data_IF_408708163889
#
_entry.id   IF_408708163889
#
_cell.length_a   1.000
_cell.length_b   1.000
_cell.length_c   1.000
_cell.angle_alpha   90.00
_cell.angle_beta   90.00
_cell.angle_gamma   90.00
#
_symmetry.space_group_name_H-M   'P 1'
#
loop_
_entity.id
_entity.type
_entity.pdbx_description
1 polymer ?
#
# COMPACT_ATOMS: atom_id res chain seq x y z
N UNK A 1 -5.82 -18.63 12.92
CA UNK A 1 -6.52 -17.59 11.77
C UNK A 1 -5.32 -16.28 11.32
N UNK A 2 -5.15 -15.29 10.21
CA UNK A 2 -4.33 -14.72 10.25
C UNK A 2 -4.43 -13.32 10.92
N UNK A 3 -3.72 -12.38 11.38
CA UNK A 3 -3.55 -11.23 12.02
C UNK A 3 -3.45 -10.44 10.82
N UNK A 4 -4.97 -9.50 10.47
CA UNK A 4 -4.95 -8.66 9.77
C UNK A 4 -5.70 -7.08 9.98
N UNK A 5 -4.92 -6.39 9.50
CA UNK A 5 -5.64 -4.48 9.89
C UNK A 5 -6.51 -4.01 9.20
N UNK A 6 -7.88 -3.65 9.53
CA UNK A 6 -8.55 -3.31 8.91
C UNK A 6 -9.00 -1.60 8.66
N UNK A 7 -9.18 -1.09 7.59
CA UNK A 7 -9.04 0.57 7.73
C UNK A 7 -10.05 0.72 8.53
N UNK A 8 -9.58 2.18 8.92
CA UNK A 8 -10.95 2.74 10.14
C UNK A 8 -11.42 3.67 8.80
N UNK A 9 -12.38 3.69 7.78
CA UNK A 9 -12.65 4.53 7.13
C UNK A 9 -13.96 3.84 6.46
N UNK A 10 -15.18 4.83 5.73
CA UNK A 10 -16.42 4.98 5.88
C UNK A 10 -16.76 4.34 4.56
N UNK A 11 -15.61 3.36 3.82
CA UNK A 11 -15.84 2.67 2.55
C UNK A 11 -17.17 1.63 2.75
N UNK A 12 -17.98 1.07 1.65
CA UNK A 12 -18.70 0.38 1.70
C UNK A 12 -18.81 -0.83 2.04
N UNK A 13 -19.69 -1.46 2.66
CA UNK A 13 -19.84 -2.95 2.78
C UNK A 13 -19.15 -4.21 2.21
N UNK A 14 -19.54 -4.10 1.51
CA UNK A 14 -19.19 -4.87 -0.19
C UNK A 14 -17.74 -4.47 -0.40
N UNK A 15 -17.08 -3.57 -0.05
CA UNK A 15 -15.45 -3.14 -0.19
C UNK A 15 -14.71 -3.84 1.13
N UNK A 16 -13.61 -5.12 0.77
CA UNK A 16 -13.17 -5.64 1.67
C UNK A 16 -11.45 -4.90 1.67
N UNK A 17 -10.86 -4.55 2.48
CA UNK A 17 -9.70 -4.01 2.44
C UNK A 17 -8.67 -4.71 3.39
N UNK A 18 -7.93 -4.85 3.69
CA UNK A 18 -7.25 -5.58 5.12
C UNK A 18 -5.29 -5.31 4.40
N UNK A 19 -4.14 -5.09 5.72
CA UNK A 19 -3.13 -4.98 5.58
C UNK A 19 -3.03 -6.15 6.40
N UNK A 20 -2.28 -6.92 5.69
CA UNK A 20 -1.29 -8.23 6.85
C UNK A 20 -0.64 -7.95 7.67
N UNK A 21 -0.27 -8.46 9.11
CA UNK A 21 0.79 -8.40 9.70
C UNK A 21 1.81 -9.63 9.14
N UNK A 22 2.99 -9.77 9.91
CA UNK A 22 4.13 -10.94 10.07
C UNK A 22 3.26 -12.21 10.76
N UNK A 23 2.20 -12.13 11.28
CA UNK A 23 2.11 -12.95 12.07
C UNK A 23 1.35 -14.20 11.48
N UNK A 24 1.66 -15.29 12.02
CA UNK A 24 0.68 -16.59 11.82
C UNK A 24 0.56 -17.32 10.02
N UNK A 25 1.85 -17.06 9.82
CA UNK A 25 2.78 -17.33 8.29
C UNK A 25 3.54 -18.86 8.89
N UNK A 26 4.42 -19.37 7.71
CA UNK A 26 5.07 -20.62 7.93
C UNK A 26 6.77 -20.01 7.45
N UNK A 27 7.09 -18.87 7.21
CA UNK A 27 8.51 -18.29 7.20
C UNK A 27 9.12 -18.80 7.85
N UNK A 28 10.38 -18.87 8.32
CA UNK A 28 11.42 -18.65 9.26
C UNK A 28 12.68 -17.54 9.63
N UNK A 29 13.48 -17.71 10.56
CA UNK A 29 14.52 -16.92 10.52
C UNK A 29 14.04 -15.49 10.32
N UNK A 30 15.12 -14.65 9.34
CA UNK A 30 14.80 -13.31 9.30
C UNK A 30 13.55 -13.08 8.38
N UNK A 31 12.89 -14.41 7.69
CA UNK A 31 11.48 -14.30 7.19
C UNK A 31 9.95 -14.66 8.38
N UNK A 32 10.50 -14.58 9.43
CA UNK A 32 9.72 -15.32 10.27
C UNK A 32 8.13 -14.96 10.23
N UNK A 33 7.03 -15.90 10.18
CA UNK A 33 5.93 -15.90 10.03
C UNK A 33 5.36 -15.28 8.23
N UNK A 34 4.66 -14.43 8.37
CA UNK A 34 4.02 -14.62 7.10
C UNK A 34 4.21 -13.29 5.76
N UNK A 35 6.03 -13.90 5.73
CA UNK A 35 6.16 -13.59 4.55
C UNK A 35 5.81 -13.68 3.03
N UNK A 36 5.20 -12.68 2.36
CA UNK A 36 4.85 -12.80 0.72
C UNK A 36 5.43 -12.28 0.10
N UNK A 37 6.61 -11.88 -0.20
CA UNK A 37 7.81 -11.64 -1.08
C UNK A 37 8.53 -12.99 -1.74
N UNK A 38 8.09 -12.37 -3.41
CA UNK A 38 8.82 -14.39 -3.64
C UNK A 38 10.23 -13.29 -4.06
N UNK A 39 10.67 -12.20 -4.15
CA UNK A 39 12.00 -11.49 -4.31
C UNK A 39 12.92 -11.27 -3.71
N UNK A 40 12.71 -11.72 -2.42
CA UNK A 40 13.43 -11.40 -0.93
C UNK A 40 14.69 -12.17 -0.19
N UNK A 41 14.75 -13.29 -1.40
CA UNK A 41 15.55 -14.69 -1.04
C UNK A 41 15.08 -15.65 0.32
N UNK A 42 13.70 -15.39 0.32
CA UNK A 42 12.78 -16.58 1.40
C UNK A 42 12.69 -18.00 0.29
N UNK A 43 12.74 -19.05 0.59
CA UNK A 43 12.40 -20.01 -0.06
C UNK A 43 10.87 -20.15 -0.32
N UNK A 44 11.00 -20.38 -1.83
CA UNK A 44 9.90 -19.95 -2.69
C UNK A 44 8.38 -20.95 -2.47
N UNK A 45 8.74 -21.69 -2.23
CA UNK A 45 7.63 -22.93 -2.11
C UNK A 45 7.15 -22.10 -0.27
N UNK A 46 7.64 -21.76 0.63
CA UNK A 46 6.88 -21.44 1.98
C UNK A 46 6.49 -19.88 1.33
N UNK A 47 6.97 -18.94 0.83
CA UNK A 47 6.06 -17.52 0.20
C UNK A 47 4.52 -18.19 -0.44
N UNK A 48 4.94 -19.00 -1.27
CA UNK A 48 3.72 -19.65 -2.26
C UNK A 48 2.91 -20.05 -1.03
N UNK A 49 3.23 -21.15 -0.02
CA UNK A 49 2.29 -21.39 1.24
C UNK A 49 1.62 -20.53 2.04
N UNK A 50 2.49 -19.57 2.33
CA UNK A 50 2.00 -18.00 2.93
C UNK A 50 1.05 -17.05 2.38
N UNK A 51 0.48 -17.28 0.33
CA UNK A 51 0.02 -16.83 -0.36
C UNK A 51 -1.25 -17.32 -0.23
N UNK A 52 -0.97 -18.78 -0.82
CA UNK A 52 -2.17 -19.38 0.13
C UNK A 52 -3.06 -19.34 0.80
N UNK A 53 -2.41 -19.27 2.54
CA UNK A 53 -2.95 -19.19 3.60
C UNK A 53 -4.06 -17.60 3.49
N UNK A 54 -3.43 -16.69 2.96
CA UNK A 54 -3.91 -15.53 3.05
C UNK A 54 -5.06 -15.48 1.66
N UNK A 55 -5.24 -16.30 1.26
CA UNK A 55 -6.14 -16.46 0.04
C UNK A 55 -6.91 -17.66 0.65
N UNK A 56 -6.98 -18.57 1.22
CA UNK A 56 -8.15 -18.95 2.03
C UNK A 56 -8.24 -18.24 3.19
N UNK A 57 -7.99 -17.82 3.91
CA UNK A 57 -7.99 -16.94 5.11
C UNK A 57 -8.82 -15.96 4.57
N UNK A 58 -9.43 -15.28 3.10
CA UNK A 58 -9.65 -14.65 2.60
C UNK A 58 -11.48 -15.16 2.11
N UNK A 59 -11.22 -16.35 1.94
CA UNK A 59 -12.29 -17.06 1.65
C UNK A 59 -12.28 -16.84 -0.17
N UNK A 60 -11.61 -16.27 -0.82
CA UNK A 60 -11.60 -16.09 -2.09
C UNK A 60 -10.34 -17.10 -3.08
N UNK A 61 -11.13 -17.49 -4.21
CA UNK A 61 -11.01 -18.57 -4.98
C UNK A 61 -9.71 -17.82 -6.22
N UNK A 62 -9.98 -16.58 -6.80
CA UNK A 62 -8.64 -16.07 -7.70
C UNK A 62 -7.51 -15.40 -7.07
N UNK A 63 -6.35 -16.09 -7.33
CA UNK A 63 -5.28 -15.68 -6.94
C UNK A 63 -5.08 -13.85 -7.50
N UNK A 64 -4.43 -13.16 -6.71
CA UNK A 64 -4.41 -12.02 -6.34
C UNK A 64 -3.39 -11.73 -7.50
N UNK A 65 -3.26 -10.63 -7.79
CA UNK A 65 -2.61 -9.11 -9.67
C UNK A 65 -1.48 -9.24 -8.64
N UNK A 66 -0.16 -9.81 -8.31
CA UNK A 66 0.76 -9.18 -7.63
C UNK A 66 1.38 -8.60 -8.44
N UNK A 67 2.38 -7.57 -8.08
CA UNK A 67 3.07 -6.20 -9.45
C UNK A 67 4.12 -6.69 -9.29
N UNK A 68 4.88 -6.64 -9.88
CA UNK A 68 6.60 -6.13 -10.27
C UNK A 68 6.92 -4.97 -9.60
N UNK A 69 6.62 -4.53 -8.08
CA UNK A 69 6.96 -3.15 -7.97
C UNK A 69 8.31 -2.33 -8.23
N UNK A 70 8.62 -1.29 -8.63
CA UNK A 70 10.03 -0.66 -9.34
C UNK A 70 10.37 0.55 -8.47
N UNK A 71 9.13 0.97 -7.81
CA UNK A 71 8.99 2.52 -7.15
C UNK A 71 8.66 3.52 -8.03
N UNK A 72 8.11 3.20 -9.33
CA UNK A 72 7.91 4.04 -10.24
C UNK A 72 6.12 4.62 -9.81
N UNK A 73 6.16 5.63 -11.01
CA UNK A 73 4.99 5.82 -11.00
C UNK A 73 3.63 5.07 -12.05
N UNK A 74 3.81 3.61 -12.33
CA UNK A 74 3.56 3.07 -13.25
C UNK A 74 1.97 2.28 -12.80
N UNK A 75 0.77 2.29 -13.13
CA UNK A 75 -0.93 2.18 -12.88
C UNK A 75 -1.30 0.71 -13.76
N UNK A 76 -1.27 -0.55 -12.65
CA UNK A 76 -2.09 -1.04 -14.06
C UNK A 76 -3.87 -1.10 -13.61
N UNK A 77 -4.51 -0.99 -14.92
CA UNK A 77 -6.18 -1.54 -14.48
C UNK A 77 -5.89 -3.29 -15.42
N UNK A 78 -6.57 -3.73 -13.74
CA UNK A 78 -6.54 -5.34 -13.86
C UNK A 78 -7.83 -5.36 -14.51
N UNK A 79 -7.75 -6.72 -15.00
CA UNK A 79 -8.68 -7.27 -15.90
C UNK A 79 -8.64 -8.45 -16.23
N UNK A 80 -9.24 -9.43 -16.64
CA UNK A 80 -9.50 -11.07 -16.31
C UNK A 80 -8.20 -11.29 -17.25
N UNK A 81 -7.23 -11.15 -18.18
CA UNK A 81 -6.19 -11.16 -18.93
C UNK A 81 -4.64 -10.57 -18.12
N UNK A 82 -4.93 -9.50 -16.75
CA UNK A 82 -3.83 -8.84 -16.68
C UNK A 82 -2.53 -10.25 -16.28
N UNK A 83 -1.09 -10.42 -16.44
CA UNK A 83 -0.37 -11.23 -15.75
C UNK A 83 0.47 -10.81 -14.56
N UNK A 84 0.71 -12.00 -13.97
CA UNK A 84 1.20 -12.12 -12.32
C UNK A 84 2.61 -10.90 -12.68
N UNK A 85 2.93 -10.40 -11.85
CA UNK A 85 4.10 -9.85 -12.05
C UNK A 85 4.42 -8.96 -12.84
N UNK A 86 3.35 -8.03 -13.63
CA UNK A 86 3.33 -6.58 -14.22
C UNK A 86 4.24 -5.64 -13.51
N UNK A 87 4.89 -5.26 -14.42
CA UNK A 87 5.50 -3.65 -13.66
C UNK A 87 4.16 -2.58 -13.24
N UNK A 88 4.27 -2.70 -12.25
CA UNK A 88 3.71 -1.25 -11.38
C UNK A 88 3.99 -1.43 -10.19
N UNK A 89 3.91 0.27 -9.68
CA UNK A 89 3.48 0.14 -8.35
C UNK A 89 1.87 0.49 -7.92
N UNK A 90 1.17 0.97 -8.56
CA UNK A 90 0.01 0.68 -8.08
C UNK A 90 -1.10 0.24 -9.29
N UNK A 91 -2.22 -1.01 -8.55
CA UNK A 91 -3.21 -1.03 -9.60
C UNK A 91 -4.52 -0.73 -9.38
N UNK A 92 -5.33 -0.73 -10.40
CA UNK A 92 -7.35 -1.07 -9.95
C UNK A 92 -8.17 -1.54 -10.39
N UNK A 93 -9.28 -1.35 -9.97
CA UNK A 93 -10.27 -2.48 -10.90
C UNK A 93 -11.60 -2.10 -10.42
N UNK A 94 -12.73 -2.24 -11.36
CA UNK A 94 -13.84 -2.25 -11.23
C UNK A 94 -14.23 -3.78 -11.18
N UNK A 95 -13.93 -4.89 -11.38
CA UNK A 95 -14.05 -6.35 -11.33
C UNK A 95 -14.32 -6.85 -9.67
N UNK A 96 -15.53 -7.47 -9.54
CA UNK A 96 -15.69 -7.73 -8.44
C UNK A 96 -15.00 -9.05 -8.34
N UNK A 97 -14.18 -9.45 -7.23
CA UNK A 97 -13.56 -10.47 -6.56
C UNK A 97 -11.96 -10.57 -7.24
N UNK A 98 -11.87 -9.04 -8.07
CA UNK A 98 -10.66 -9.19 -8.44
C UNK A 98 -9.87 -8.36 -7.52
N UNK A 99 -8.46 -8.44 -7.13
CA UNK A 99 -7.58 -8.10 -5.48
C UNK A 99 -6.88 -7.38 -6.44
N UNK A 100 -6.41 -6.06 -5.93
CA UNK A 100 -5.52 -5.22 -6.21
C UNK A 100 -4.82 -5.23 -4.76
N UNK A 101 -3.52 -5.39 -4.74
CA UNK A 101 -2.55 -5.75 -3.94
C UNK A 101 -0.71 -5.17 -3.87
N UNK A 102 -0.99 -4.64 -3.01
CA UNK A 102 0.81 -4.32 -3.38
C UNK A 102 1.81 -5.01 -2.08
N UNK A 103 2.80 -4.88 -1.95
CA UNK A 103 3.76 -5.25 -1.07
C UNK A 103 4.90 -4.27 -0.40
N UNK A 104 5.00 -4.34 1.00
CA UNK A 104 5.12 -3.31 1.67
C UNK A 104 6.14 -3.95 2.69
N UNK A 105 7.28 -3.29 2.89
CA UNK A 105 8.25 -3.30 4.41
C UNK A 105 8.43 -1.61 4.48
N UNK A 106 7.78 -1.24 5.50
CA UNK A 106 8.42 0.70 5.59
C UNK A 106 7.52 1.23 4.30
N UNK A 107 7.65 1.17 3.43
CA UNK A 107 7.02 2.11 2.04
C UNK A 107 5.41 2.45 2.45
N UNK A 108 5.28 3.41 2.15
CA UNK A 108 3.63 3.45 2.36
C UNK A 108 2.64 2.78 1.48
N UNK A 109 1.54 2.21 1.96
CA UNK A 109 0.57 1.53 1.29
C UNK A 109 -0.94 2.46 0.83
N UNK A 110 -1.38 2.66 -0.34
CA UNK A 110 -2.81 3.17 0.32
C UNK A 110 -3.58 2.47 -0.76
N UNK A 111 -4.88 2.66 -0.27
CA UNK A 111 -6.45 2.05 -0.82
C UNK A 111 -7.19 3.56 -1.00
N UNK A 112 -7.55 3.07 -2.23
CA UNK A 112 -8.60 3.62 -2.82
C UNK A 112 -10.14 3.14 -3.49
N UNK A 113 -11.14 3.81 -3.01
CA UNK A 113 -12.36 3.26 -3.64
C UNK A 113 -13.22 4.62 -3.46
N UNK A 114 -14.41 4.30 -4.26
CA UNK A 114 -15.43 5.82 -3.77
C UNK A 114 -16.75 5.48 -2.85
N UNK A 115 -17.45 6.65 -2.82
CA UNK A 115 -18.41 6.33 -1.42
C UNK A 115 -19.31 5.24 -2.02
N UNK A 116 -19.47 4.26 -3.44
CA UNK A 116 -20.61 4.05 -3.90
C UNK A 116 -19.67 2.70 -4.36
N UNK A 117 -18.47 2.35 -3.85
CA UNK A 117 -17.52 1.19 -3.70
C UNK A 117 -17.64 0.53 -5.26
N UNK A 118 -17.96 1.70 -6.31
CA UNK A 118 -17.68 1.31 -7.80
C UNK A 118 -16.76 0.64 -8.24
N UNK A 119 -15.08 0.89 -7.92
CA UNK A 119 -13.81 0.96 -8.15
C UNK A 119 -12.95 0.43 -6.89
N UNK A 120 -11.76 -0.03 -6.74
CA UNK A 120 -10.82 -0.30 -6.04
C UNK A 120 -9.43 -0.46 -6.34
N UNK A 121 -8.57 0.45 -5.82
CA UNK A 121 -6.62 0.38 -5.60
C UNK A 121 -5.87 0.29 -4.94
N UNK A 122 -4.80 -0.41 -5.00
CA UNK A 122 -3.99 -0.46 -4.27
C UNK A 122 -3.02 0.17 -4.75
N UNK A 123 -1.92 0.75 -4.18
CA UNK A 123 -0.89 1.83 -4.61
C UNK A 123 0.68 1.91 -3.20
N UNK A 124 1.42 1.38 -3.53
CA UNK A 124 2.90 1.74 -3.22
C UNK A 124 3.57 2.55 -3.36
N UNK A 125 3.41 3.58 -2.50
CA UNK A 125 4.35 4.72 -2.55
C UNK A 125 5.66 4.54 -1.51
N UNK A 126 6.51 4.04 -2.12
CA UNK A 126 8.09 4.86 -1.47
C UNK A 126 8.29 5.84 -1.72
N UNK A 127 9.32 6.50 -1.23
CA UNK A 127 9.36 8.14 -1.27
C UNK A 127 10.01 8.85 -2.80
N UNK A 128 10.14 7.96 -3.77
CA UNK A 128 10.39 8.27 -5.26
C UNK A 128 9.23 8.54 -5.69
N UNK A 129 8.16 7.07 -5.80
CA UNK A 129 7.04 7.23 -6.74
C UNK A 129 6.20 7.86 -5.80
N UNK A 130 6.34 7.94 -4.31
CA UNK A 130 5.25 9.22 -4.21
C UNK A 130 5.55 10.66 -4.39
N UNK A 131 7.18 11.29 -4.42
CA UNK A 131 7.68 12.39 -4.87
C UNK A 131 7.07 12.72 -6.25
N UNK A 132 7.14 11.50 -7.51
CA UNK A 132 7.49 11.51 -8.46
C UNK A 132 5.63 11.69 -9.09
N UNK A 133 4.78 11.05 -7.45
CA UNK A 133 3.58 11.50 -8.28
C UNK A 133 2.52 10.47 -8.76
N UNK A 134 3.02 9.21 -8.12
CA UNK A 134 1.66 7.92 -8.69
C UNK A 134 0.81 8.16 -7.49
N UNK A 135 0.19 9.65 -6.61
CA UNK A 135 -1.08 8.97 -6.01
C UNK A 135 -1.75 10.02 -7.04
N UNK A 136 -1.49 11.04 -7.56
CA UNK A 136 -2.26 11.98 -8.64
C UNK A 136 -2.36 11.11 -10.09
N UNK A 137 -1.52 10.82 -10.63
CA UNK A 137 -1.57 9.88 -11.65
C UNK A 137 -2.25 8.58 -11.27
N UNK A 138 -2.72 7.93 -10.20
CA UNK A 138 -3.52 7.04 -9.86
C UNK A 138 -4.89 7.54 -9.77
N UNK A 139 -5.16 8.72 -9.20
CA UNK A 139 -6.45 9.69 -8.94
C UNK A 139 -6.94 10.18 -10.29
N UNK A 140 -6.03 10.76 -10.97
CA UNK A 140 -6.43 11.41 -12.50
C UNK A 140 -6.93 10.24 -13.12
N UNK A 141 -6.25 8.91 -13.55
CA UNK A 141 -6.86 8.35 -14.55
C UNK A 141 -7.64 7.43 -14.17
N UNK A 142 -8.09 7.15 -13.10
CA UNK A 142 -9.75 6.54 -11.85
C UNK A 142 -10.44 7.15 -12.56
N UNK A 143 -10.55 9.09 -12.38
CA UNK A 143 -11.48 9.59 -12.22
C UNK A 143 -12.21 9.85 -13.85
N UNK A 144 -11.09 10.03 -14.93
CA UNK A 144 -11.08 9.84 -16.19
C UNK A 144 -11.72 8.51 -16.55
N UNK A 145 -11.28 7.13 -15.90
CA UNK A 145 -11.64 6.37 -16.54
C UNK A 145 -13.01 5.59 -16.32
N UNK A 146 -13.18 6.00 -14.45
CA UNK A 146 -14.58 5.23 -13.89
C UNK A 146 -15.60 6.48 -13.94
N UNK A 147 -15.24 7.90 -14.49
CA UNK A 147 -16.17 8.88 -14.58
C UNK A 147 -16.87 9.25 -13.31
N UNK A 148 -15.89 9.08 -11.76
CA UNK A 148 -16.38 9.41 -10.41
C UNK A 148 -15.67 10.75 -9.95
N UNK A 149 -16.04 11.66 -9.45
CA UNK A 149 -15.77 12.41 -8.97
C UNK A 149 -14.63 12.51 -7.90
N UNK A 150 -13.59 12.98 -8.16
CA UNK A 150 -12.30 12.87 -7.11
C UNK A 150 -13.04 13.03 -5.80
N UNK A 151 -13.96 14.28 -5.34
CA UNK A 151 -14.96 14.57 -4.39
C UNK A 151 -15.59 13.46 -3.79
N UNK A 152 -15.92 12.63 -4.50
CA UNK A 152 -15.93 10.89 -4.19
C UNK A 152 -15.32 10.24 -3.36
N UNK A 153 -13.95 10.29 -3.52
CA UNK A 153 -12.73 9.07 -3.18
C UNK A 153 -12.72 9.12 -1.71
N UNK A 154 -12.75 7.89 -1.32
CA UNK A 154 -12.19 7.41 0.28
C UNK A 154 -10.79 6.76 0.11
N UNK A 155 -9.66 7.75 0.98
CA UNK A 155 -8.49 7.09 0.94
C UNK A 155 -7.97 6.27 1.98
N UNK A 156 -7.55 5.11 2.33
CA UNK A 156 -6.86 4.79 3.49
C UNK A 156 -5.20 4.94 3.35
N UNK A 157 -4.38 5.55 4.15
CA UNK A 157 -2.93 5.44 4.10
C UNK A 157 -2.84 3.93 5.35
N UNK A 158 -2.14 2.97 4.44
CA UNK A 158 -2.12 1.76 5.98
C UNK A 158 -0.40 2.26 6.39
N UNK A 159 -0.18 0.88 7.14
CA UNK A 159 0.58 0.84 7.62
C UNK A 159 2.50 1.10 7.38
N UNK A 160 3.08 2.12 7.82
CA UNK A 160 4.41 2.19 7.20
C UNK A 160 5.43 2.84 8.00
N UNK A 161 6.71 3.10 8.00
CA UNK A 161 7.72 3.63 8.31
C UNK A 161 7.16 5.29 9.03
N UNK A 162 7.14 5.01 10.21
CA UNK A 162 6.91 6.19 10.75
C UNK A 162 7.12 7.54 10.80
N UNK A 163 6.62 8.69 11.28
CA UNK A 163 7.59 9.82 11.46
C UNK A 163 8.57 10.14 12.56
N UNK A 164 8.70 9.31 13.46
CA UNK A 164 10.25 9.46 14.57
C UNK A 164 11.12 8.10 13.84
N UNK A 165 10.70 7.82 12.94
CA UNK A 165 11.74 6.30 12.28
C UNK A 165 12.43 6.83 10.76
N UNK A 166 11.47 7.47 10.03
CA UNK A 166 11.84 7.54 8.79
C UNK A 166 13.18 8.54 8.63
N UNK A 167 13.83 8.49 9.06
CA UNK A 167 15.70 9.29 8.25
C UNK A 167 15.83 9.26 6.98
N UNK A 168 16.07 10.58 6.46
CA UNK A 168 16.36 10.83 5.38
C UNK A 168 17.47 11.77 5.13
N UNK A 169 18.16 11.81 3.99
CA UNK A 169 19.03 12.61 3.24
C UNK A 169 18.42 14.22 3.33
N UNK A 170 19.38 15.33 2.93
CA UNK A 170 19.10 16.56 2.68
C UNK A 170 17.98 16.28 1.01
N UNK A 171 18.45 15.57 0.14
CA UNK A 171 18.49 15.49 -1.17
C UNK A 171 16.49 15.08 -0.99
N UNK A 172 16.50 13.83 -0.26
CA UNK A 172 15.19 13.77 -0.68
C UNK A 172 13.86 14.48 -0.02
N UNK A 173 14.34 15.91 0.92
CA UNK A 173 13.62 16.53 1.50
C UNK A 173 13.44 17.87 0.27
N UNK A 174 14.56 18.07 0.02
CA UNK A 174 14.94 19.09 -1.33
C UNK A 174 13.73 18.79 -2.39
N UNK A 175 13.87 17.67 -2.94
CA UNK A 175 13.20 16.69 -4.06
C UNK A 175 11.64 17.12 -3.69
N UNK A 176 11.32 16.96 -2.79
CA UNK A 176 9.45 17.07 -2.10
C UNK A 176 9.44 18.11 -1.99
N UNK A 177 9.91 19.51 -1.36
CA UNK A 177 9.71 20.95 -1.55
C UNK A 177 9.81 21.69 -3.08
N UNK A 178 10.54 20.88 -3.85
CA UNK A 178 10.63 21.55 -5.44
C UNK A 178 9.28 21.41 -5.92
N UNK A 179 8.71 20.06 -5.54
CA UNK A 179 7.39 20.06 -6.15
C UNK A 179 6.25 20.32 -5.63
N UNK A 180 6.19 21.12 -3.80
CA UNK A 180 5.31 21.93 -3.01
C UNK A 180 5.99 21.87 -1.75
N UNK A 181 6.36 23.64 -2.15
CA UNK A 181 6.80 23.99 -0.69
C UNK A 181 6.10 23.85 0.50
N UNK A 182 4.91 23.40 0.48
CA UNK A 182 4.25 22.86 2.09
C UNK A 182 5.38 21.56 2.69
N UNK A 183 5.83 20.82 1.54
CA UNK A 183 6.21 19.45 2.12
C UNK A 183 7.51 19.90 2.79
N UNK A 184 7.95 21.12 3.35
CA UNK A 184 9.00 20.77 4.05
C UNK A 184 7.98 20.77 5.54
N UNK A 185 6.82 21.21 6.30
CA UNK A 185 6.43 20.70 7.09
C UNK A 185 5.95 19.44 7.92
N UNK A 186 6.39 18.30 6.17
CA UNK A 186 6.67 17.08 6.82
C UNK A 186 8.06 16.69 6.97
N UNK A 187 9.25 17.54 7.58
CA UNK A 187 10.22 17.06 7.50
C UNK A 187 10.43 17.31 8.81
N UNK A 188 11.23 16.94 10.20
CA UNK A 188 11.83 17.61 11.02
C UNK A 188 13.70 17.44 11.08
N UNK A 189 14.54 18.50 11.84
CA UNK A 189 15.83 18.02 11.70
C UNK A 189 16.24 17.22 12.33
N UNK A 190 17.55 15.94 12.32
CA UNK A 190 17.43 15.18 12.99
C UNK A 190 18.81 14.62 13.03
N UNK A 191 20.29 15.50 13.89
CA UNK A 191 21.46 16.11 13.57
C UNK A 191 21.12 16.10 12.12
N UNK A 192 22.54 15.50 11.36
CA UNK A 192 22.53 16.23 9.67
C UNK A 192 21.70 15.39 8.68
N UNK A 193 20.71 15.00 9.32
CA UNK A 193 19.54 14.63 8.50
C UNK A 193 18.45 15.08 8.84
N UNK A 194 16.92 14.09 8.13
CA UNK A 194 15.75 14.48 8.59
C UNK A 194 14.94 13.70 9.03
N UNK A 195 14.05 13.61 9.71
CA UNK A 195 12.90 12.38 9.44
C UNK A 195 11.37 13.10 9.18
N UNK A 196 11.04 12.16 7.58
CA UNK A 196 10.19 12.32 6.72
C UNK A 196 8.51 11.55 7.17
N UNK A 197 7.81 12.48 7.34
CA UNK A 197 6.31 11.92 7.44
C UNK A 197 5.68 11.58 6.23
N UNK A 198 5.81 10.65 5.64
CA UNK A 198 5.25 9.49 4.73
C UNK A 198 3.89 9.90 4.27
N UNK A 199 3.12 9.79 5.63
CA UNK A 199 1.48 9.95 5.71
C UNK A 199 1.08 11.57 5.28
N UNK A 200 2.14 12.52 6.14
CA UNK A 200 1.98 14.09 6.01
C UNK A 200 2.23 14.10 4.35
N UNK A 201 3.42 13.80 3.59
CA UNK A 201 3.70 13.94 2.26
C UNK A 201 2.37 13.51 0.86
N UNK A 202 2.21 12.07 1.55
CA UNK A 202 0.87 11.87 0.77
C UNK A 202 -0.47 12.35 0.78
N UNK A 203 -0.83 13.35 2.32
CA UNK A 203 -1.83 14.12 2.19
C UNK A 203 -1.41 15.33 1.53
N UNK A 204 -0.19 15.72 1.20
CA UNK A 204 -0.30 17.38 0.57
C UNK A 204 -0.80 16.73 -1.10
N UNK A 205 -0.38 15.31 -1.18
CA UNK A 205 -0.56 14.69 -2.73
C UNK A 205 -1.49 14.53 -3.11
N UNK A 206 -2.50 14.38 -2.17
CA UNK A 206 -4.22 14.25 -2.18
C UNK A 206 -4.86 15.35 -1.66
N UNK A 207 -4.03 16.47 -1.45
CA UNK A 207 -4.94 17.83 -0.97
C UNK A 207 -5.48 18.32 -2.01
N UNK A 208 -4.73 18.75 -3.09
CA UNK A 208 -5.39 19.50 -4.93
C UNK A 208 -7.04 18.64 -5.01
N UNK A 209 -6.95 17.28 -4.68
CA UNK A 209 -8.06 16.44 -5.26
C UNK A 209 -9.95 16.73 -4.57
N UNK A 210 -9.52 17.07 -3.59
CA UNK A 210 -10.47 17.45 -2.59
C UNK A 210 -11.23 16.29 -2.37
N UNK A 211 -10.63 14.70 -1.91
CA UNK A 211 -11.22 13.88 -1.41
C UNK A 211 -12.06 13.81 -0.33
N UNK A 212 -13.25 12.94 -0.07
CA UNK A 212 -14.15 13.34 0.64
C UNK A 212 -13.78 12.62 1.97
N UNK A 213 -12.67 11.19 2.15
CA UNK A 213 -12.08 10.79 3.57
C UNK A 213 -10.82 10.58 3.50
N UNK A 214 -9.75 11.14 3.87
CA UNK A 214 -8.41 10.36 4.73
C UNK A 214 -8.23 10.00 5.56
N UNK A 215 -8.35 8.29 5.77
CA UNK A 215 -8.20 8.22 6.95
C UNK A 215 -6.63 7.52 6.89
N UNK A 216 -6.23 7.20 7.92
CA UNK A 216 -4.63 6.63 8.41
C UNK A 216 -4.30 5.57 9.59
N UNK A 217 -3.61 4.80 9.63
CA UNK A 217 -3.15 3.82 10.50
C UNK A 217 -2.38 4.51 11.09
N UNK A 218 -2.37 3.86 12.92
CA UNK A 218 -1.44 4.63 13.48
C UNK A 218 -0.37 4.04 13.89
N UNK A 219 0.06 2.46 12.62
CA UNK A 219 1.05 1.64 13.10
C UNK A 219 2.67 2.03 12.24
N UNK A 220 3.40 2.30 12.99
CA UNK A 220 4.76 2.12 12.91
C UNK A 220 5.46 0.83 12.12
N UNK A 221 5.92 0.85 11.46
CA UNK A 221 6.36 -0.85 10.60
C UNK A 221 7.96 -0.94 11.39
N UNK A 222 8.57 0.48 11.52
CA UNK A 222 10.09 0.09 12.08
C UNK A 222 9.54 -0.06 13.70
N UNK A 223 8.88 0.28 14.48
CA UNK A 223 8.53 0.64 16.13
C UNK A 223 7.92 -0.70 16.46
N UNK A 224 6.71 -1.38 15.47
CA UNK A 224 6.27 -2.43 16.22
C UNK A 224 6.74 -3.70 15.86
N UNK A 225 7.72 -4.06 16.02
CA UNK A 225 8.93 -5.49 15.24
C UNK A 225 7.93 -6.59 15.61
N UNK A 226 6.96 -6.20 16.57
CA UNK A 226 6.37 -7.56 16.77
C UNK A 226 4.99 -8.45 15.78
N UNK A 227 4.55 -6.90 15.02
CA UNK A 227 4.12 -7.09 14.06
C UNK A 227 4.19 -7.02 12.68
N UNK A 228 5.26 -6.14 12.40
CA UNK A 228 5.65 -6.00 10.93
C UNK A 228 6.82 -6.23 10.68
N UNK A 229 7.35 -6.54 9.49
CA UNK A 229 8.56 -6.66 8.53
C UNK A 229 8.77 -5.06 8.96
N UNK A 230 10.34 -4.48 8.72
CA UNK A 230 10.90 -3.08 8.15
C UNK A 230 12.03 -3.76 7.83
N UNK A 231 12.08 -3.14 6.44
CA UNK A 231 13.16 -3.33 5.99
C UNK A 231 14.75 -1.94 6.09
N UNK A 232 14.39 -0.55 7.01
CA UNK A 232 15.03 -0.05 7.74
C UNK A 232 15.40 -0.46 9.08
N UNK A 233 14.75 -1.30 9.24
CA UNK A 233 15.41 -1.96 10.50
C UNK A 233 15.89 -3.15 10.28
N UNK A 234 15.81 -4.52 9.25
CA UNK A 234 16.63 -5.72 9.28
C UNK A 234 17.00 -5.87 8.74
N UNK A 235 16.85 -4.86 7.58
CA UNK A 235 17.95 -5.01 6.07
C UNK A 235 17.17 -6.07 5.10
N UNK A 236 17.86 -7.11 5.51
CA UNK A 236 17.03 -8.58 5.07
C UNK A 236 15.84 -9.48 5.79
N UNK A 237 14.56 -9.18 4.99
CA UNK A 237 13.13 -9.39 6.12
C UNK A 237 12.38 -9.95 5.15
N UNK A 238 11.13 -10.21 5.57
CA UNK A 238 9.79 -10.59 4.48
C UNK A 238 8.78 -9.05 3.99
N UNK A 239 7.73 -9.28 3.25
CA UNK A 239 7.16 -8.17 3.24
C UNK A 239 5.29 -8.49 3.59
N UNK A 240 4.95 -7.72 3.95
CA UNK A 240 3.38 -7.66 4.22
C UNK A 240 2.79 -7.35 2.99
N UNK A 241 1.74 -7.55 2.97
CA UNK A 241 0.61 -6.82 1.66
C UNK A 241 -0.64 -6.49 2.22
N UNK A 242 -0.43 -5.07 1.58
CA UNK A 242 -1.99 -4.33 1.81
C UNK A 242 -3.07 -4.47 0.46
N UNK A 243 -4.27 -4.63 0.68
CA UNK A 243 -5.16 -5.30 -0.54
C UNK A 243 -6.26 -4.62 -0.61
N UNK A 244 -7.16 -4.46 -1.27
CA UNK A 244 -8.92 -4.36 -1.45
C UNK A 244 -9.27 -4.59 -2.77
N UNK A 245 -10.84 -5.57 -2.71
CA UNK A 245 -11.59 -6.08 -3.76
C UNK A 245 -12.95 -5.40 -3.28
N UNK A 246 -13.70 -5.70 -4.37
CA UNK A 246 -15.34 -5.42 -4.46
C UNK A 246 -15.29 -6.87 -4.48
N UNK A 247 -16.48 -7.27 -2.92
CA UNK A 247 -17.08 -8.85 -3.18
C UNK A 247 -18.25 -8.55 -3.80
N UNK A 248 -18.15 -10.22 -4.37
CA UNK A 248 -19.57 -10.52 -4.88
C UNK A 248 -20.15 -11.15 -3.71
N UNK A 249 -21.67 -10.32 -4.02
CA UNK A 249 -22.55 -10.67 -2.71
C UNK A 249 -22.90 -12.41 -3.46
N UNK A 250 -22.85 -13.12 -2.33
CA UNK A 250 -22.81 -14.69 -2.19
C UNK A 250 -24.80 -15.16 -2.29
N UNK A 251 -25.38 -15.23 -3.51
CA UNK A 251 -26.46 -15.39 -4.09
C UNK A 251 -27.31 -16.41 -2.75
#
# INVERSE_FOLDING_TARGET
MLELISPNWSAPSHIKAFSTTRINGVSTNVYQGLNLGLHVEDKESVVLQNRALLLANLSLETPFCWLNQTHSTLLLKINKQSKQATEADASWTDLKDQVCVVMTADCLPLLITDKQGSFVSAIHAGWRGLCDGIIEKTIATICRESKVSSSELLVWLGPCIGKTAFEVGAEVRDEFIQHDTKAVDAFSVHKDRYLADLQALARLRIAPFKVAEISASPHCTFSEADLFYSYRRDGKTGRMATLIYIKEPKI
#
